data_IF_448643843964
#
_entry.id   IF_448643843964
#
_cell.length_a   1.000
_cell.length_b   1.000
_cell.length_c   1.000
_cell.angle_alpha   90.00
_cell.angle_beta   90.00
_cell.angle_gamma   90.00
#
_symmetry.space_group_name_H-M   'P 1'
#
loop_
_entity.id
_entity.type
_entity.pdbx_description
1 polymer ?
#
# COMPACT_ATOMS: atom_id res chain seq x y z
N UNK A 1 -41.67 -5.00 31.10
CA UNK A 1 -40.07 -5.05 30.82
C UNK A 1 -39.69 -4.46 32.17
N UNK A 2 -39.40 -5.72 33.16
CA UNK A 2 -38.95 -5.28 34.37
C UNK A 2 -37.57 -4.28 34.43
N UNK A 3 -37.46 -3.91 35.35
CA UNK A 3 -35.93 -2.86 35.24
C UNK A 3 -34.56 -3.73 35.37
N UNK A 4 -34.35 -4.98 35.65
CA UNK A 4 -33.50 -5.99 35.29
C UNK A 4 -33.56 -5.86 33.89
N UNK A 5 -34.09 -5.76 33.41
CA UNK A 5 -33.88 -6.29 31.35
C UNK A 5 -33.29 -4.69 30.77
N UNK A 6 -34.63 -3.65 31.32
CA UNK A 6 -33.84 -2.17 31.01
C UNK A 6 -32.48 -1.73 31.73
N UNK A 7 -31.65 -2.62 32.78
CA UNK A 7 -30.32 -2.46 32.77
C UNK A 7 -29.38 -3.14 32.19
N UNK A 8 -29.66 -4.55 31.86
CA UNK A 8 -29.11 -5.20 30.74
C UNK A 8 -29.00 -4.57 29.51
N UNK A 9 -30.19 -3.89 29.04
CA UNK A 9 -29.94 -2.92 27.50
C UNK A 9 -29.33 -1.98 27.82
N UNK A 10 -28.98 -1.45 28.62
CA UNK A 10 -28.36 -0.04 28.80
C UNK A 10 -27.00 -0.64 29.06
N UNK A 11 -26.67 -1.79 29.54
CA UNK A 11 -25.31 -1.81 30.01
C UNK A 11 -25.08 -2.86 28.16
N UNK A 12 -25.71 -3.42 27.78
CA UNK A 12 -25.10 -3.64 26.57
C UNK A 12 -25.11 -3.03 25.58
N UNK A 13 -26.18 -1.61 25.20
CA UNK A 13 -26.17 -0.54 24.49
C UNK A 13 -25.08 -0.02 24.72
N UNK A 14 -24.78 0.44 26.15
CA UNK A 14 -23.07 0.93 26.90
C UNK A 14 -22.02 0.15 26.47
N UNK A 15 -21.96 -0.79 26.39
CA UNK A 15 -21.05 -1.97 26.10
C UNK A 15 -20.69 -2.11 24.21
N UNK A 16 -21.28 -1.90 23.82
CA UNK A 16 -21.62 -1.83 21.89
C UNK A 16 -20.90 -0.25 21.85
N UNK A 17 -21.30 0.74 22.08
CA UNK A 17 -21.08 2.09 22.55
C UNK A 17 -19.34 2.36 22.64
N UNK A 18 -19.30 1.51 24.16
CA UNK A 18 -17.89 1.35 24.27
C UNK A 18 -16.63 0.50 23.68
N UNK A 19 -17.44 -0.13 23.35
CA UNK A 19 -16.98 -1.33 21.77
C UNK A 19 -16.04 0.03 21.10
N UNK A 20 -17.40 0.27 20.13
CA UNK A 20 -17.20 0.74 18.91
C UNK A 20 -16.29 2.23 19.14
N UNK A 21 -16.08 2.47 20.53
CA UNK A 21 -15.07 3.91 20.83
C UNK A 21 -13.60 3.55 20.70
N UNK A 22 -13.57 2.16 21.26
CA UNK A 22 -11.64 1.86 21.53
C UNK A 22 -11.05 1.62 20.48
N UNK A 23 -11.38 0.97 19.16
CA UNK A 23 -11.12 1.02 18.02
C UNK A 23 -10.25 -0.11 18.14
N UNK A 24 -8.82 -0.66 17.94
CA UNK A 24 -8.02 -1.61 17.71
C UNK A 24 -7.48 -1.61 19.10
N UNK A 25 -8.15 -0.83 20.45
CA UNK A 25 -6.96 -1.13 21.37
C UNK A 25 -7.29 -2.44 22.34
N UNK A 26 -8.47 -2.95 22.23
CA UNK A 26 -9.21 -3.52 22.77
C UNK A 26 -9.53 -4.91 22.26
N UNK A 27 -9.87 -5.83 22.92
CA UNK A 27 -10.37 -7.03 22.20
C UNK A 27 -8.85 -7.96 21.46
N UNK A 28 -9.56 -8.74 20.58
CA UNK A 28 -8.68 -10.08 20.20
C UNK A 28 -7.52 -9.41 18.92
N UNK A 29 -6.43 -9.44 19.11
CA UNK A 29 -5.24 -8.77 18.29
C UNK A 29 -5.43 -9.73 16.83
N UNK A 30 -5.77 -10.72 16.51
CA UNK A 30 -5.55 -11.58 15.50
C UNK A 30 -7.23 -11.35 15.20
N UNK A 31 -7.89 -11.45 15.73
CA UNK A 31 -9.42 -10.86 15.06
C UNK A 31 -9.46 -9.71 14.19
N UNK A 32 -8.66 -8.62 14.75
CA UNK A 32 -8.72 -7.17 14.29
C UNK A 32 -8.11 -7.11 13.34
N UNK A 33 -6.40 -7.94 13.03
CA UNK A 33 -5.84 -7.83 11.96
C UNK A 33 -6.18 -8.80 10.74
N UNK A 34 -6.79 -10.14 11.18
CA UNK A 34 -7.30 -10.72 10.10
C UNK A 34 -8.87 -10.05 9.33
N UNK A 35 -8.99 -9.28 10.55
CA UNK A 35 -10.48 -8.69 9.74
C UNK A 35 -10.17 -7.16 8.53
N UNK A 36 -8.96 -6.93 9.27
CA UNK A 36 -8.63 -5.54 8.47
C UNK A 36 -7.94 -5.78 7.36
N UNK A 37 -7.00 -7.08 7.52
CA UNK A 37 -6.31 -8.47 5.98
C UNK A 37 -7.17 -8.30 4.91
N UNK A 38 -8.43 -8.70 5.44
CA UNK A 38 -9.26 -9.54 4.48
C UNK A 38 -9.88 -8.50 4.31
N UNK A 39 -10.20 -7.34 4.30
CA UNK A 39 -10.72 -6.84 3.48
C UNK A 39 -10.72 -5.61 2.87
N UNK A 40 -9.18 -5.42 3.54
CA UNK A 40 -8.08 -4.67 2.33
C UNK A 40 -7.61 -5.65 1.07
N UNK A 41 -7.56 -7.05 1.54
CA UNK A 41 -7.57 -8.03 0.42
C UNK A 41 -8.21 -8.02 -0.49
N UNK A 42 -9.66 -7.67 0.02
CA UNK A 42 -10.82 -8.16 -1.19
C UNK A 42 -10.43 -6.69 -2.06
N UNK A 43 -10.05 -5.68 -1.29
CA UNK A 43 -10.45 -3.78 -2.23
C UNK A 43 -9.20 -3.96 -2.97
N UNK A 44 -7.81 -4.69 -2.37
CA UNK A 44 -6.86 -4.53 -3.82
C UNK A 44 -6.92 -5.69 -4.91
N UNK A 45 -7.57 -6.28 -4.54
CA UNK A 45 -7.73 -7.59 -5.38
C UNK A 45 -8.68 -7.46 -6.25
N UNK A 46 -9.86 -6.31 -6.40
CA UNK A 46 -10.86 -5.75 -7.19
C UNK A 46 -10.12 -4.80 -7.30
N UNK A 47 -9.43 -4.21 -7.15
CA UNK A 47 -8.70 -2.81 -7.88
C UNK A 47 -7.72 -3.68 -8.86
N UNK A 48 -6.93 -4.55 -8.66
CA UNK A 48 -5.94 -5.21 -9.50
C UNK A 48 -7.51 -5.36 -11.29
N UNK A 49 -7.92 -6.17 -10.60
CA UNK A 49 -9.35 -6.80 -11.77
C UNK A 49 -9.78 -5.46 -12.85
N UNK A 50 -9.80 -4.69 -11.98
CA UNK A 50 -10.39 -3.57 -12.88
C UNK A 50 -9.32 -2.99 -13.54
N UNK A 51 -7.95 -3.08 -12.99
CA UNK A 51 -6.72 -2.44 -13.99
C UNK A 51 -6.57 -3.37 -15.26
N UNK A 52 -6.54 -4.67 -15.08
CA UNK A 52 -7.16 -5.93 -15.55
C UNK A 52 -7.99 -5.64 -16.99
N UNK A 53 -9.16 -5.40 -16.20
CA UNK A 53 -10.48 -5.09 -17.08
C UNK A 53 -9.97 -3.83 -17.89
N UNK A 54 -9.88 -3.27 -17.56
CA UNK A 54 -9.10 -1.52 -18.19
C UNK A 54 -8.26 -1.94 -19.47
N UNK A 55 -7.30 -2.77 -19.13
CA UNK A 55 -6.07 -3.69 -20.30
C UNK A 55 -6.93 -4.08 -21.10
N UNK A 56 -7.53 -5.09 -20.90
CA UNK A 56 -8.65 -6.15 -21.97
C UNK A 56 -9.58 -4.94 -22.86
N UNK A 57 -10.35 -3.75 -22.38
CA UNK A 57 -10.83 -2.99 -22.81
C UNK A 57 -10.45 -2.46 -23.82
N UNK A 58 -8.82 -1.51 -23.60
CA UNK A 58 -7.92 -0.84 -24.37
C UNK A 58 -7.34 -2.00 -25.61
N UNK A 59 -7.15 -3.12 -25.17
CA UNK A 59 -6.99 -4.23 -26.16
C UNK A 59 -7.75 -4.72 -27.07
N UNK A 60 -8.91 -4.43 -26.89
CA UNK A 60 -9.92 -4.57 -27.68
C UNK A 60 -10.25 -3.55 -28.31
N UNK A 61 -9.65 -2.33 -28.62
CA UNK A 61 -9.64 -0.69 -29.09
C UNK A 61 -8.49 -0.51 -30.21
N UNK A 62 -7.27 -0.87 -29.81
CA UNK A 62 -6.52 -1.58 -30.53
C UNK A 62 -4.95 -1.60 -30.00
N UNK A 63 -4.20 -2.06 -30.62
CA UNK A 63 -2.85 -2.76 -29.79
C UNK A 63 -1.77 -1.55 -29.52
N UNK A 64 -2.18 -0.08 -29.99
CA UNK A 64 -1.40 1.15 -30.07
C UNK A 64 -2.36 1.74 -28.44
N UNK A 65 -3.42 1.35 -28.40
CA UNK A 65 -3.74 1.82 -27.33
C UNK A 65 -3.15 1.12 -26.05
N UNK A 66 -3.54 0.03 -25.83
CA UNK A 66 -2.67 -0.76 -24.98
C UNK A 66 -1.11 -0.61 -24.66
N UNK A 67 -0.37 0.03 -25.68
CA UNK A 67 1.13 0.18 -25.83
C UNK A 67 0.59 2.04 -25.05
N UNK A 68 0.03 2.40 -24.96
CA UNK A 68 0.08 3.66 -24.64
C UNK A 68 -0.45 3.73 -23.08
N UNK A 69 -1.11 2.78 -22.84
CA UNK A 69 -1.28 2.23 -20.95
C UNK A 69 -0.07 2.03 -20.26
N UNK A 70 0.65 1.43 -21.03
CA UNK A 70 1.88 0.42 -20.95
C UNK A 70 3.08 2.23 -20.58
N UNK A 71 3.13 3.03 -21.60
CA UNK A 71 3.75 4.32 -21.24
C UNK A 71 3.66 5.32 -19.94
N UNK A 72 1.98 5.24 -20.04
CA UNK A 72 1.27 5.28 -18.68
C UNK A 72 1.61 5.10 -17.70
N UNK A 73 2.24 3.79 -17.21
CA UNK A 73 2.28 2.64 -16.16
C UNK A 73 3.53 3.44 -15.35
N UNK A 74 4.43 3.98 -15.45
CA UNK A 74 5.50 4.57 -14.78
C UNK A 74 5.05 5.68 -13.70
N UNK A 75 4.24 6.38 -14.70
CA UNK A 75 3.58 7.84 -13.96
C UNK A 75 2.71 7.28 -12.80
N UNK A 76 1.95 6.44 -13.25
CA UNK A 76 0.88 6.09 -12.34
C UNK A 76 1.49 5.39 -11.18
N UNK A 77 2.77 4.57 -11.24
CA UNK A 77 3.15 3.94 -10.21
C UNK A 77 4.05 5.55 -9.26
N UNK A 78 4.51 6.42 -10.15
CA UNK A 78 4.87 7.31 -9.04
C UNK A 78 3.91 8.12 -8.64
N UNK A 79 2.74 8.04 -8.83
CA UNK A 79 1.55 8.89 -8.47
C UNK A 79 1.23 8.28 -6.99
N UNK A 80 0.93 6.61 -7.22
CA UNK A 80 0.71 6.02 -6.35
C UNK A 80 1.93 6.01 -4.60
N UNK A 81 3.04 6.01 -5.19
CA UNK A 81 4.38 6.70 -4.41
C UNK A 81 3.76 7.46 -3.35
N UNK A 82 3.45 8.72 -4.17
CA UNK A 82 3.29 10.28 -3.60
C UNK A 82 1.82 9.67 -2.21
N UNK A 83 0.53 9.11 -3.27
CA UNK A 83 -0.45 8.66 -2.02
C UNK A 83 -0.51 7.87 -0.70
N UNK A 84 0.67 7.21 -1.38
CA UNK A 84 0.88 5.85 -0.23
C UNK A 84 1.27 6.89 0.76
N UNK A 85 2.51 7.31 0.55
CA UNK A 85 3.86 7.69 1.32
C UNK A 85 2.69 9.17 2.28
N UNK A 86 1.61 10.42 1.55
CA UNK A 86 0.56 10.72 2.14
C UNK A 86 -0.18 10.38 3.24
N UNK A 87 -0.31 9.22 2.49
CA UNK A 87 -1.35 8.04 3.62
C UNK A 87 -0.89 7.87 4.76
N UNK A 88 0.33 7.11 4.28
CA UNK A 88 1.30 6.58 5.53
C UNK A 88 1.46 7.69 6.81
N UNK A 89 1.71 8.99 6.42
CA UNK A 89 2.06 9.76 7.07
C UNK A 89 0.53 10.19 7.89
N UNK A 90 -0.29 9.98 7.24
CA UNK A 90 -1.85 10.55 8.04
C UNK A 90 -2.36 9.35 8.81
N UNK A 91 -2.30 8.50 8.73
CA UNK A 91 -2.07 6.93 9.20
C UNK A 91 -1.38 6.95 10.58
N UNK A 92 -0.39 7.30 10.60
CA UNK A 92 0.74 7.67 11.57
C UNK A 92 0.29 8.17 12.69
N UNK A 93 0.57 9.33 12.13
CA UNK A 93 -0.77 10.52 13.43
C UNK A 93 -1.71 10.34 13.76
N UNK A 94 -2.78 9.97 12.59
CA UNK A 94 -4.09 9.94 13.39
C UNK A 94 -3.75 8.76 14.29
N UNK A 95 -3.70 7.70 13.65
CA UNK A 95 -3.65 6.31 14.61
C UNK A 95 -3.40 6.31 16.12
N UNK A 96 -2.42 7.14 16.31
CA UNK A 96 -1.42 7.65 17.31
C UNK A 96 -2.47 8.67 18.36
N UNK A 97 -3.13 9.26 17.23
CA UNK A 97 -3.57 10.64 18.42
C UNK A 97 -5.22 9.71 19.30
N UNK A 98 -5.53 8.68 17.75
CA UNK A 98 -6.71 8.11 18.06
C UNK A 98 -6.47 6.71 19.57
N UNK A 99 -5.18 6.76 19.57
CA UNK A 99 -4.69 5.65 20.57
C UNK A 99 -4.60 6.36 21.86
N UNK A 100 -4.68 7.71 21.60
CA UNK A 100 -4.23 8.39 23.19
C UNK A 100 -5.70 8.76 22.94
N UNK A 101 -6.64 8.73 22.82
CA UNK A 101 -7.66 9.51 22.83
C UNK A 101 -8.46 10.44 22.88
N UNK A 102 -7.33 11.35 22.24
CA UNK A 102 -7.23 12.50 21.50
C UNK A 102 -8.25 12.70 20.59
N UNK A 103 -9.13 12.76 20.48
CA UNK A 103 -10.61 13.46 19.51
C UNK A 103 -10.63 14.00 18.76
N UNK A 104 -10.26 15.09 19.24
CA UNK A 104 -10.24 16.84 18.79
C UNK A 104 -9.00 16.65 17.95
N UNK A 105 -7.88 16.62 18.52
CA UNK A 105 -6.49 16.32 17.42
C UNK A 105 -6.79 15.31 16.43
N UNK A 106 -7.67 14.25 16.59
CA UNK A 106 -7.88 12.91 15.31
C UNK A 106 -8.63 13.63 14.07
N UNK A 107 -9.63 14.91 14.84
CA UNK A 107 -10.65 15.25 13.72
C UNK A 107 -10.31 16.55 12.76
N UNK A 108 -9.32 17.27 13.86
CA UNK A 108 -8.62 18.12 13.15
C UNK A 108 -7.20 17.84 12.00
N UNK A 109 -6.86 16.44 12.11
CA UNK A 109 -5.91 15.69 11.28
C UNK A 109 -6.11 15.10 10.45
N UNK A 110 -7.66 14.21 10.38
CA UNK A 110 -8.16 14.26 9.37
C UNK A 110 -8.28 14.93 8.37
N UNK A 111 -8.71 16.37 8.04
CA UNK A 111 -9.04 16.98 8.34
C UNK A 111 -7.98 18.22 7.16
N UNK A 112 -6.92 18.76 7.77
CA UNK A 112 -5.90 19.00 7.16
C UNK A 112 -5.18 17.61 6.01
N UNK A 113 -4.88 16.27 6.44
CA UNK A 113 -4.52 15.47 5.31
C UNK A 113 -5.60 15.19 4.10
N UNK A 114 -6.64 15.45 4.37
CA UNK A 114 -7.55 15.64 2.87
C UNK A 114 -7.32 16.88 2.50
N UNK A 115 -7.52 17.99 2.62
CA UNK A 115 -6.59 19.39 2.36
C UNK A 115 -5.10 19.42 1.74
N UNK A 116 -4.31 18.37 2.54
CA UNK A 116 -3.00 18.10 1.58
C UNK A 116 -2.75 17.34 0.87
N UNK A 117 -3.77 16.58 0.79
CA UNK A 117 -3.64 15.41 -0.38
C UNK A 117 -4.05 16.32 -1.54
N UNK A 118 -5.05 17.05 -1.26
CA UNK A 118 -6.06 17.71 -2.94
C UNK A 118 -4.65 18.84 -3.07
N UNK A 119 -4.45 19.56 -2.36
CA UNK A 119 -3.24 20.34 -2.80
C UNK A 119 -2.43 19.89 -3.29
N UNK A 120 -1.46 18.47 -3.17
CA UNK A 120 -0.49 17.86 -3.59
C UNK A 120 -1.00 16.91 -4.69
N UNK A 121 -2.03 16.51 -4.74
CA UNK A 121 -2.83 16.24 -5.85
C UNK A 121 -2.76 16.80 -7.36
N UNK A 122 -3.16 18.22 -6.43
CA UNK A 122 -3.66 19.31 -7.89
C UNK A 122 -2.12 19.92 -8.42
N UNK A 123 -1.48 19.88 -7.62
CA UNK A 123 0.54 20.16 -7.80
C UNK A 123 0.72 19.24 -8.55
N UNK A 124 0.65 17.93 -8.61
CA UNK A 124 1.44 16.70 -9.46
C UNK A 124 0.41 17.12 -10.80
N UNK A 125 -0.81 16.89 -10.58
CA UNK A 125 -1.81 16.57 -11.68
C UNK A 125 -1.56 18.07 -12.65
N UNK A 126 -1.45 18.95 -12.20
CA UNK A 126 -1.10 20.66 -13.28
C UNK A 126 0.45 19.84 -13.75
N UNK A 127 1.44 19.97 -12.85
CA UNK A 127 2.37 19.62 -13.48
C UNK A 127 2.86 18.21 -14.53
N UNK A 128 1.78 16.88 -14.15
CA UNK A 128 1.83 15.90 -14.79
C UNK A 128 0.81 16.26 -16.36
N UNK A 129 0.08 17.22 -16.30
CA UNK A 129 -0.72 17.18 -17.53
C UNK A 129 0.27 18.65 -18.20
N UNK A 130 1.00 19.71 -17.69
CA UNK A 130 2.12 20.62 -18.08
C UNK A 130 3.06 19.88 -19.01
N UNK A 131 3.78 18.61 -18.30
CA UNK A 131 4.90 17.87 -18.96
C UNK A 131 4.25 16.34 -19.49
N UNK A 132 3.13 16.17 -19.41
CA UNK A 132 2.88 15.20 -20.52
C UNK A 132 4.08 14.87 -21.34
N UNK A 133 3.85 15.50 -22.19
CA UNK A 133 4.12 14.96 -23.69
C UNK A 133 5.42 14.82 -23.46
N UNK A 134 6.47 15.94 -22.75
CA UNK A 134 7.78 15.69 -22.89
C UNK A 134 8.37 14.32 -21.89
N UNK A 135 7.72 13.87 -20.81
CA UNK A 135 7.85 12.91 -19.89
C UNK A 135 7.64 12.03 -20.89
N UNK A 136 6.47 11.22 -21.69
CA UNK A 136 6.45 10.61 -22.36
C UNK A 136 7.06 10.03 -23.98
N UNK A 137 7.78 11.68 -24.12
CA UNK A 137 8.49 11.18 -25.98
C UNK A 137 9.69 10.81 -24.66
N UNK A 138 10.17 11.47 -23.43
CA UNK A 138 11.63 10.53 -22.54
C UNK A 138 11.12 9.34 -23.03
N UNK A 139 10.43 8.43 -21.93
CA UNK A 139 9.95 7.33 -22.12
C UNK A 139 10.30 6.15 -23.70
N UNK A 140 10.07 6.82 -24.66
CA UNK A 140 10.52 6.70 -26.05
C UNK A 140 9.13 6.39 -26.69
N UNK A 141 7.82 6.94 -26.33
CA UNK A 141 7.00 7.15 -27.55
C UNK A 141 6.91 7.75 -28.35
N UNK A 142 6.07 7.23 -29.74
CA UNK A 142 5.91 8.06 -30.86
C UNK A 142 5.09 8.29 -31.22
N UNK A 143 4.65 8.58 -32.69
CA UNK A 143 3.71 8.81 -33.61
C UNK A 143 1.89 8.45 -32.82
N UNK A 144 1.00 8.06 -33.19
CA UNK A 144 -0.32 7.40 -32.75
C UNK A 144 -0.20 7.04 -31.21
N UNK A 145 1.07 6.09 -31.08
CA UNK A 145 1.56 5.93 -29.66
C UNK A 145 1.35 6.95 -28.31
N UNK A 146 2.67 7.74 -28.75
CA UNK A 146 2.38 9.20 -28.44
C UNK A 146 1.19 10.44 -27.95
N UNK A 147 0.88 9.85 -29.16
CA UNK A 147 -0.99 11.33 -29.20
C UNK A 147 -2.12 10.42 -28.31
N UNK A 148 -2.10 8.68 -28.34
CA UNK A 148 -3.45 8.02 -27.30
C UNK A 148 -2.78 8.54 -25.68
N UNK A 149 -1.19 8.06 -25.46
CA UNK A 149 -0.81 8.48 -24.39
C UNK A 149 -1.04 9.64 -23.88
N UNK A 150 -0.74 10.94 -24.62
CA UNK A 150 -1.04 12.00 -24.13
C UNK A 150 -2.41 12.20 -23.95
N UNK A 151 -3.62 12.05 -24.51
CA UNK A 151 -4.88 12.02 -24.60
C UNK A 151 -5.28 11.48 -23.06
N UNK A 152 -4.74 10.20 -22.86
CA UNK A 152 -5.24 9.40 -21.41
C UNK A 152 -4.63 10.12 -20.56
N UNK A 153 -2.96 10.81 -20.83
CA UNK A 153 -2.48 11.65 -19.54
C UNK A 153 -3.21 12.99 -18.91
N UNK A 154 -3.92 13.45 -19.78
CA UNK A 154 -4.50 14.55 -19.84
C UNK A 154 -5.71 14.31 -18.57
N UNK A 155 -6.28 13.27 -19.05
CA UNK A 155 -7.77 13.42 -18.68
C UNK A 155 -7.25 12.52 -16.92
N UNK A 156 -6.25 11.98 -16.70
CA UNK A 156 -5.71 10.84 -16.06
C UNK A 156 -5.25 12.24 -15.07
N UNK A 157 -4.53 13.08 -15.48
CA UNK A 157 -4.21 14.36 -14.37
C UNK A 157 -4.89 15.04 -13.99
N UNK A 158 -6.11 15.38 -14.73
CA UNK A 158 -7.37 15.76 -14.44
C UNK A 158 -7.41 15.18 -12.69
N UNK A 159 -7.62 13.82 -12.75
CA UNK A 159 -8.23 12.72 -11.85
C UNK A 159 -6.86 12.47 -10.88
N UNK A 160 -5.75 13.51 -10.51
CA UNK A 160 -4.57 12.94 -9.82
C UNK A 160 -5.45 13.44 -8.02
N UNK A 161 -5.89 14.56 -8.30
CA UNK A 161 -6.56 14.74 -6.64
C UNK A 161 -7.27 14.01 -6.31
N UNK A 162 -8.09 13.62 -7.01
CA UNK A 162 -9.16 12.84 -6.62
C UNK A 162 -8.80 11.43 -6.45
N UNK A 163 -7.52 10.77 -7.10
CA UNK A 163 -7.26 9.58 -6.83
C UNK A 163 -6.15 9.90 -5.35
N UNK A 164 -5.48 10.54 -5.16
CA UNK A 164 -4.67 10.80 -3.94
C UNK A 164 -5.86 11.08 -2.28
N UNK A 165 -6.79 12.12 -2.87
CA UNK A 165 -8.02 11.72 -1.97
C UNK A 165 -8.55 10.35 -1.63
N UNK A 166 -9.11 10.13 -2.46
CA UNK A 166 -9.14 8.38 -2.54
C UNK A 166 -8.31 7.35 -1.64
N UNK A 167 -7.22 7.17 -1.64
CA UNK A 167 -6.24 6.78 -1.32
C UNK A 167 -6.14 6.74 0.19
N UNK A 168 -5.46 8.69 0.40
CA UNK A 168 -5.58 8.79 1.28
C UNK A 168 -7.16 8.79 2.60
N UNK A 169 -8.17 9.27 2.20
CA UNK A 169 -9.46 8.40 2.69
C UNK A 169 -9.61 7.20 3.43
N UNK A 170 -8.93 6.29 2.51
CA UNK A 170 -9.31 4.85 2.91
C UNK A 170 -8.40 4.94 3.74
N UNK A 171 -7.06 5.55 4.32
CA UNK A 171 -5.91 5.24 5.12
C UNK A 171 -6.77 5.78 6.52
N UNK A 172 -6.71 7.64 6.24
CA UNK A 172 -8.05 7.96 7.51
C UNK A 172 -8.51 6.82 8.13
N UNK A 173 -9.90 6.25 7.56
CA UNK A 173 -11.00 5.62 8.15
C UNK A 173 -10.26 4.41 8.76
N UNK A 174 -9.10 3.51 7.92
CA UNK A 174 -7.68 2.81 8.75
C UNK A 174 -7.83 3.17 10.07
N UNK A 175 -7.38 4.52 10.01
CA UNK A 175 -6.61 5.17 11.48
C UNK A 175 -7.16 5.40 12.26
N UNK A 176 -8.82 5.55 11.62
CA UNK A 176 -10.00 5.66 12.93
C UNK A 176 -10.55 4.76 13.53
N UNK A 177 -10.06 3.04 12.94
CA UNK A 177 -10.68 2.31 13.36
C UNK A 177 -11.74 1.42 13.07
N UNK A 178 -11.94 2.26 11.58
CA UNK A 178 -13.11 1.16 10.46
C UNK A 178 -12.23 -0.18 9.67
N UNK A 179 -12.24 -1.27 10.35
CA UNK A 179 -11.87 -2.63 9.30
C UNK A 179 -12.12 -2.92 8.19
N UNK A 180 -13.57 -2.66 7.98
CA UNK A 180 -14.34 -3.30 6.73
C UNK A 180 -14.73 -2.06 5.71
N UNK A 181 -14.54 -1.04 6.01
CA UNK A 181 -15.33 0.52 5.27
C UNK A 181 -14.00 0.70 4.19
N UNK A 182 -12.89 0.81 4.20
CA UNK A 182 -11.63 1.18 3.50
C UNK A 182 -11.72 0.13 2.12
N UNK A 183 -11.72 -1.46 2.65
CA UNK A 183 -12.00 -2.50 1.28
C UNK A 183 -13.28 -2.39 1.00
N UNK A 184 -14.18 -2.34 1.42
CA UNK A 184 -15.33 -2.58 0.67
C UNK A 184 -15.96 -0.79 -0.46
N UNK A 185 -15.23 -0.03 0.05
CA UNK A 185 -15.15 1.51 -0.95
C UNK A 185 -14.36 1.22 -1.97
N UNK A 186 -13.02 0.83 -1.36
CA UNK A 186 -12.25 0.16 -2.46
C UNK A 186 -13.03 -0.23 -3.38
N UNK A 187 -13.47 -1.88 -3.16
CA UNK A 187 -14.12 -2.56 -4.22
C UNK A 187 -15.15 -2.02 -4.67
N UNK A 188 -16.18 -1.39 -4.27
CA UNK A 188 -17.20 -0.87 -4.71
C UNK A 188 -16.77 0.40 -6.18
N UNK A 189 -15.51 1.17 -5.49
CA UNK A 189 -14.86 2.37 -6.61
C UNK A 189 -13.94 1.07 -7.69
N UNK A 190 -14.01 0.13 -7.82
CA UNK A 190 -13.41 -0.54 -8.68
C UNK A 190 -14.66 -1.37 -9.84
N UNK A 191 -15.33 -1.94 -8.84
CA UNK A 191 -16.84 -2.55 -10.17
C UNK A 191 -17.07 -1.56 -10.79
N UNK A 192 -17.24 -0.28 -10.18
CA UNK A 192 -17.57 1.03 -10.71
C UNK A 192 -16.77 1.25 -12.32
N UNK A 193 -15.53 1.45 -11.83
CA UNK A 193 -14.51 1.55 -13.01
C UNK A 193 -14.91 0.48 -14.05
N UNK A 194 -15.24 -0.81 -13.75
CA UNK A 194 -15.03 -1.86 -14.43
C UNK A 194 -16.40 -2.08 -15.30
N UNK A 195 -17.29 -1.73 -15.06
CA UNK A 195 -18.77 -0.61 -15.56
C UNK A 195 -18.72 0.52 -16.32
N UNK A 196 -18.19 1.00 -16.21
CA UNK A 196 -18.17 2.43 -16.75
C UNK A 196 -16.95 2.25 -17.39
N UNK A 197 -15.67 1.48 -17.82
CA UNK A 197 -14.75 1.58 -18.72
C UNK A 197 -15.72 0.72 -19.99
N UNK A 198 -16.66 0.13 -20.41
CA UNK A 198 -17.17 -0.28 -21.80
C UNK A 198 -18.18 1.25 -22.00
N UNK A 199 -18.51 1.48 -21.73
CA UNK A 199 -19.87 3.02 -21.67
C UNK A 199 -18.88 3.66 -22.42
N UNK A 200 -17.50 4.48 -21.64
CA UNK A 200 -17.00 5.29 -22.13
C UNK A 200 -16.00 4.90 -23.29
N UNK A 201 -15.38 3.74 -23.09
CA UNK A 201 -14.40 3.37 -24.11
C UNK A 201 -15.28 3.11 -25.29
N UNK A 202 -16.25 2.32 -25.26
CA UNK A 202 -17.15 2.22 -26.70
C UNK A 202 -18.23 2.77 -27.34
N UNK A 203 -18.59 3.66 -26.10
CA UNK A 203 -19.82 4.57 -26.64
C UNK A 203 -21.12 3.73 -26.58
N UNK A 204 -21.61 3.17 -24.88
CA UNK A 204 -22.61 2.36 -25.00
C UNK A 204 -23.30 3.25 -24.19
N UNK A 205 -24.72 3.17 -23.80
CA UNK A 205 -25.85 3.77 -23.63
C UNK A 205 -26.11 4.89 -24.03
N UNK A 206 -25.50 5.18 -25.33
CA UNK A 206 -25.04 6.77 -26.17
C UNK A 206 -24.79 7.16 -25.64
N UNK A 207 -23.67 6.94 -25.04
CA UNK A 207 -22.67 8.42 -25.00
C UNK A 207 -21.48 8.21 -26.14
N UNK A 208 -20.91 9.65 -26.44
CA UNK A 208 -20.24 9.47 -27.38
C UNK A 208 -18.75 8.45 -27.44
N UNK A 209 -18.35 7.42 -28.24
CA UNK A 209 -17.12 6.72 -28.10
C UNK A 209 -15.83 7.61 -28.21
N UNK A 210 -15.07 7.18 -26.52
CA UNK A 210 -14.01 8.11 -26.41
C UNK A 210 -12.41 7.28 -26.66
N UNK A 211 -12.60 6.19 -26.71
CA UNK A 211 -11.84 5.25 -26.73
C UNK A 211 -10.61 5.31 -25.65
N UNK A 212 -9.39 5.67 -25.59
CA UNK A 212 -8.71 5.79 -24.41
C UNK A 212 -8.77 6.52 -23.66
N UNK A 213 -9.77 7.82 -24.09
CA UNK A 213 -9.27 8.70 -22.99
C UNK A 213 -10.49 8.30 -21.86
N UNK A 214 -11.76 7.91 -22.86
CA UNK A 214 -12.94 7.00 -21.66
C UNK A 214 -12.36 6.13 -20.54
N UNK A 215 -11.16 5.48 -21.04
CA UNK A 215 -11.18 4.32 -20.12
C UNK A 215 -10.33 5.36 -18.68
N UNK A 216 -9.66 6.50 -18.79
CA UNK A 216 -9.10 7.82 -17.78
C UNK A 216 -10.40 8.18 -17.24
N UNK A 217 -11.39 8.37 -18.25
CA UNK A 217 -13.11 9.00 -17.25
C UNK A 217 -13.43 8.15 -16.41
N UNK A 218 -13.28 6.76 -16.65
CA UNK A 218 -14.15 6.30 -15.80
C UNK A 218 -13.25 5.63 -14.76
N UNK A 219 -12.09 5.65 -14.84
CA UNK A 219 -11.21 5.67 -13.40
C UNK A 219 -11.50 6.74 -12.58
N UNK A 220 -11.29 7.98 -12.88
CA UNK A 220 -11.97 9.03 -12.63
C UNK A 220 -13.72 9.69 -11.78
N UNK A 221 -14.45 8.49 -12.52
CA UNK A 221 -15.33 8.87 -12.09
C UNK A 221 -15.40 7.77 -11.22
N UNK A 222 -14.97 6.66 -11.04
CA UNK A 222 -14.99 5.69 -10.00
C UNK A 222 -14.00 6.01 -8.74
N UNK A 223 -13.49 7.23 -8.74
CA UNK A 223 -12.43 7.72 -7.84
C UNK A 223 -13.39 8.89 -7.10
N UNK A 224 -14.34 9.78 -7.78
CA UNK A 224 -14.92 10.58 -7.07
C UNK A 224 -16.37 9.95 -6.41
N UNK A 225 -16.69 8.44 -6.66
CA UNK A 225 -17.87 8.11 -6.38
C UNK A 225 -16.92 7.06 -4.41
N UNK A 226 -16.12 6.67 -5.00
CA UNK A 226 -15.27 6.22 -3.56
C UNK A 226 -14.89 7.44 -2.48
N UNK A 227 -14.42 9.04 -3.08
CA UNK A 227 -14.53 10.32 -2.57
C UNK A 227 -15.70 10.28 -1.40
N UNK A 228 -16.98 10.11 -2.31
CA UNK A 228 -18.70 10.07 -1.40
C UNK A 228 -18.55 9.64 -0.78
N UNK A 229 -18.39 8.26 -0.82
CA UNK A 229 -18.30 7.23 0.13
C UNK A 229 -17.10 7.29 1.29
N UNK A 230 -16.30 7.83 1.24
CA UNK A 230 -15.19 8.14 2.52
C UNK A 230 -15.45 9.43 2.82
N UNK A 231 -16.21 10.16 2.39
CA UNK A 231 -16.54 11.77 2.83
C UNK A 231 -17.56 11.67 3.78
N UNK A 232 -19.01 10.96 2.95
CA UNK A 232 -19.80 10.33 3.83
C UNK A 232 -19.97 9.70 4.87
N UNK A 233 -18.97 8.48 4.97
CA UNK A 233 -18.66 7.88 6.56
C UNK A 233 -18.16 8.77 7.48
N UNK A 234 -17.13 9.53 7.08
CA UNK A 234 -16.15 10.22 7.73
C UNK A 234 -17.17 11.24 8.41
N UNK A 235 -17.71 12.20 7.64
CA UNK A 235 -18.80 13.26 8.28
C UNK A 235 -19.73 12.44 9.47
N UNK A 236 -20.33 11.43 9.03
CA UNK A 236 -21.18 10.15 9.63
C UNK A 236 -20.95 10.50 10.98
N UNK A 237 -19.79 9.70 11.43
CA UNK A 237 -18.62 9.46 12.32
C UNK A 237 -18.33 10.48 12.98
N UNK A 238 -18.75 11.69 12.79
CA UNK A 238 -18.38 12.80 13.40
C UNK A 238 -16.55 12.77 13.22
N UNK A 239 -15.72 12.41 12.37
CA UNK A 239 -14.45 12.25 12.38
C UNK A 239 -13.83 13.82 11.15
N UNK A 240 -14.33 14.42 10.93
CA UNK A 240 -14.35 15.46 9.97
C UNK A 240 -14.87 16.73 10.90
N UNK A 241 -14.09 17.91 10.63
CA UNK A 241 -14.51 18.96 11.31
C UNK A 241 -13.53 19.96 10.26
N UNK A 242 -14.25 21.55 9.39
CA UNK A 242 -13.65 22.09 9.44
C UNK A 242 -12.62 23.22 9.91
N UNK A 243 -11.58 23.08 10.01
CA UNK A 243 -10.88 23.71 11.10
C UNK A 243 -9.89 23.87 10.05
N UNK A 244 -8.88 25.37 10.26
CA UNK A 244 -8.39 25.48 9.44
C UNK A 244 -6.57 25.72 10.01
N UNK A 245 -6.79 26.35 11.47
CA UNK A 245 -6.09 26.05 12.87
C UNK A 245 -4.87 25.70 12.98
N UNK A 246 -3.67 25.83 13.06
CA UNK A 246 -2.90 25.04 13.12
C UNK A 246 -2.41 23.78 12.03
N UNK A 247 -3.24 24.04 10.78
CA UNK A 247 -2.16 23.44 9.71
C UNK A 247 -1.11 23.18 9.06
N UNK A 248 0.01 23.96 9.01
CA UNK A 248 1.33 24.29 8.97
C UNK A 248 2.37 23.35 9.62
N UNK A 249 1.62 23.20 11.24
CA UNK A 249 2.51 22.14 12.16
C UNK A 249 1.39 20.41 11.84
N UNK A 250 -0.04 20.33 11.54
CA UNK A 250 -0.19 18.98 10.98
C UNK A 250 0.20 18.39 9.97
N UNK A 251 0.77 19.15 9.26
CA UNK A 251 1.02 18.78 7.50
C UNK A 251 3.00 18.43 7.92
N UNK A 252 3.24 19.26 8.66
CA UNK A 252 5.31 18.79 9.07
C UNK A 252 4.84 17.44 9.83
N UNK A 253 4.00 17.72 10.71
CA UNK A 253 3.65 15.81 11.33
C UNK A 253 3.41 14.59 10.11
N UNK A 254 2.63 15.10 9.31
CA UNK A 254 2.48 14.66 8.16
C UNK A 254 3.45 13.91 6.85
N UNK A 255 3.93 15.04 7.07
CA UNK A 255 5.12 14.69 5.87
C UNK A 255 6.38 14.53 6.67
N UNK A 256 6.67 14.79 7.75
CA UNK A 256 7.77 13.68 8.62
C UNK A 256 7.95 12.41 8.71
N UNK A 257 6.68 11.70 8.22
CA UNK A 257 6.54 10.65 7.90
C UNK A 257 6.40 9.96 6.89
N UNK A 258 5.70 11.05 5.95
CA UNK A 258 4.90 10.64 4.60
C UNK A 258 6.29 10.79 3.88
N UNK A 259 6.98 12.07 4.01
CA UNK A 259 7.92 12.43 2.68
C UNK A 259 9.11 11.52 2.82
N UNK A 260 9.76 10.28 3.96
CA UNK A 260 10.59 9.20 3.47
C UNK A 260 9.57 8.11 2.58
N UNK A 261 8.65 7.98 3.15
CA UNK A 261 7.71 7.14 2.84
C UNK A 261 7.51 6.84 1.35
N UNK A 262 7.49 8.14 0.71
CA UNK A 262 7.35 8.89 -0.78
C UNK A 262 8.46 8.56 -1.44
N UNK A 263 9.95 8.99 -0.83
CA UNK A 263 11.31 8.39 -1.21
C UNK A 263 11.27 6.72 -1.41
N UNK A 264 10.71 6.20 -0.42
CA UNK A 264 10.82 4.59 -0.01
C UNK A 264 10.01 3.72 -1.51
N UNK A 265 8.70 4.44 -1.61
CA UNK A 265 7.79 4.17 -2.55
C UNK A 265 8.78 4.37 -3.91
N UNK A 266 9.38 5.55 -4.36
CA UNK A 266 10.17 5.84 -5.64
C UNK A 266 11.58 4.71 -6.36
N UNK A 267 11.41 4.30 -4.78
CA UNK A 267 13.37 3.60 -5.14
C UNK A 267 12.62 2.25 -5.85
N UNK A 268 11.27 1.69 -5.82
CA UNK A 268 11.02 0.24 -6.18
C UNK A 268 10.80 0.51 -7.84
N UNK A 269 10.47 1.92 -8.51
CA UNK A 269 10.56 1.71 -10.05
C UNK A 269 12.46 1.84 -10.62
N UNK A 270 13.16 2.47 -9.90
CA UNK A 270 13.97 2.15 -10.20
C UNK A 270 15.28 1.15 -9.94
N UNK A 271 14.57 -0.05 -9.17
CA UNK A 271 15.31 -1.56 -9.03
C UNK A 271 14.71 -2.02 -10.56
N UNK A 272 13.59 -1.57 -10.57
CA UNK A 272 12.65 -2.35 -11.50
C UNK A 272 13.46 -2.59 -12.86
N UNK A 273 13.72 -1.01 -12.99
CA UNK A 273 14.59 -0.77 -14.23
C UNK A 273 15.60 -1.19 -14.57
N UNK A 274 16.56 -1.43 -13.44
CA UNK A 274 18.32 -1.74 -13.33
C UNK A 274 18.02 -3.05 -13.50
N UNK A 275 16.95 -4.12 -12.78
CA UNK A 275 16.52 -5.29 -13.05
C UNK A 275 16.28 -5.89 -14.52
N UNK A 276 15.27 -5.26 -15.05
CA UNK A 276 15.13 -5.54 -16.23
C UNK A 276 16.14 -5.25 -17.44
N UNK A 277 17.07 -4.25 -17.37
CA UNK A 277 18.51 -3.93 -18.10
C UNK A 277 19.62 -5.14 -17.57
N UNK A 278 19.45 -5.68 -16.79
CA UNK A 278 20.42 -6.51 -16.53
C UNK A 278 19.94 -7.90 -17.46
N UNK A 279 18.60 -8.55 -16.63
CA UNK A 279 17.81 -9.40 -17.90
C UNK A 279 17.84 -9.29 -19.54
N UNK A 280 17.75 -8.15 -19.77
CA UNK A 280 17.95 -7.95 -21.28
C UNK A 280 19.34 -8.33 -21.76
N UNK A 281 20.19 -7.79 -21.00
CA UNK A 281 21.56 -8.68 -21.51
C UNK A 281 21.62 -9.89 -21.73
N UNK A 282 20.74 -10.93 -21.22
CA UNK A 282 20.70 -12.27 -21.80
C UNK A 282 19.57 -12.82 -22.63
N UNK A 283 19.00 -11.88 -23.42
CA UNK A 283 18.15 -12.01 -24.82
C UNK A 283 16.66 -11.49 -24.32
N UNK A 284 15.53 -11.63 -24.82
CA UNK A 284 14.38 -11.00 -24.78
C UNK A 284 13.74 -12.34 -24.15
N UNK A 285 14.24 -13.14 -24.54
CA UNK A 285 12.81 -14.33 -23.96
C UNK A 285 13.44 -14.59 -22.18
N UNK A 286 14.52 -13.85 -21.90
CA UNK A 286 14.74 -14.48 -20.55
C UNK A 286 14.07 -12.94 -19.88
N UNK A 287 13.62 -11.97 -20.42
CA UNK A 287 12.67 -10.84 -19.85
C UNK A 287 11.37 -11.10 -20.17
N UNK A 288 10.83 -11.92 -21.01
CA UNK A 288 9.59 -12.12 -21.56
C UNK A 288 9.40 -13.75 -19.85
N UNK A 289 10.21 -14.36 -20.08
CA UNK A 289 10.26 -15.73 -18.89
C UNK A 289 9.89 -14.77 -17.22
N UNK A 290 10.66 -14.09 -16.69
CA UNK A 290 10.76 -13.19 -15.77
C UNK A 290 9.44 -12.32 -16.13
N UNK A 291 9.16 -11.60 -16.42
CA UNK A 291 7.55 -10.62 -16.90
C UNK A 291 6.34 -11.29 -16.42
N UNK A 292 6.95 -12.88 -16.62
CA UNK A 292 5.27 -13.95 -16.92
C UNK A 292 5.34 -13.83 -15.28
N UNK A 293 6.85 -14.78 -14.74
CA UNK A 293 6.73 -15.02 -13.60
C UNK A 293 6.57 -13.91 -12.95
N UNK A 294 6.71 -12.63 -12.36
CA UNK A 294 6.58 -11.25 -12.01
C UNK A 294 5.15 -11.09 -11.50
N UNK A 295 4.46 -11.76 -13.00
CA UNK A 295 2.86 -11.40 -12.61
C UNK A 295 2.02 -12.49 -11.64
N UNK A 296 2.46 -13.60 -12.07
CA UNK A 296 2.19 -14.54 -11.03
C UNK A 296 2.41 -14.54 -9.34
N UNK A 297 3.70 -13.89 -9.09
CA UNK A 297 4.25 -13.77 -7.77
C UNK A 297 3.44 -12.23 -7.66
N UNK A 298 3.02 -11.20 -8.28
CA UNK A 298 2.40 -10.25 -7.67
C UNK A 298 1.36 -10.66 -6.46
N UNK A 299 0.10 -11.37 -7.39
CA UNK A 299 -0.78 -12.54 -6.55
C UNK A 299 -0.40 -12.61 -5.41
N UNK A 300 0.77 -13.55 -4.74
CA UNK A 300 0.96 -13.57 -3.86
C UNK A 300 1.60 -12.30 -2.90
N UNK A 301 2.09 -11.55 -3.91
CA UNK A 301 2.74 -10.28 -2.64
C UNK A 301 1.17 -9.38 -2.46
N UNK A 302 0.49 -8.82 -3.12
CA UNK A 302 -1.17 -8.59 -2.79
C UNK A 302 -1.66 -8.74 -1.44
N UNK A 303 -1.37 -10.01 -1.07
CA UNK A 303 -1.78 -10.69 0.51
C UNK A 303 -0.88 -10.07 1.74
N UNK A 304 0.52 -10.21 1.54
CA UNK A 304 1.12 -9.68 1.93
C UNK A 304 1.70 -7.98 2.35
N UNK A 305 0.88 -7.75 0.96
CA UNK A 305 0.92 -6.00 0.74
C UNK A 305 -0.51 -5.27 1.82
N UNK A 306 -1.50 -6.64 1.60
CA UNK A 306 -2.80 -6.28 2.64
C UNK A 306 -2.85 -6.28 4.18
N UNK A 307 -1.92 -7.59 4.77
CA UNK A 307 -1.33 -7.95 6.15
C UNK A 307 -0.46 -6.77 6.04
N UNK A 308 0.68 -5.82 5.77
CA UNK A 308 1.20 -5.07 5.99
C UNK A 308 0.58 -3.82 6.21
N UNK A 309 -0.50 -3.38 5.48
CA UNK A 309 -1.47 -2.06 5.62
C UNK A 309 -2.50 -2.36 6.49
N UNK A 310 -2.80 -3.46 7.28
CA UNK A 310 -3.26 -3.86 8.51
C UNK A 310 -2.31 -3.57 9.82
N UNK A 311 -1.33 -3.60 9.47
CA UNK A 311 -0.43 -3.38 10.82
C UNK A 311 -0.11 -1.89 10.96
N UNK A 312 -0.02 -1.26 10.22
CA UNK A 312 0.02 0.26 10.22
C UNK A 312 -0.97 1.17 11.58
N UNK A 313 -2.05 0.91 10.96
CA UNK A 313 -3.13 1.78 11.93
C UNK A 313 -3.24 0.64 13.29
N UNK A 314 -3.01 -0.61 13.50
CA UNK A 314 -3.37 -1.20 14.22
C UNK A 314 -2.02 -0.65 15.44
N UNK A 315 -0.91 -0.89 15.08
CA UNK A 315 -0.02 -0.16 16.24
C UNK A 315 0.20 1.11 16.56
N UNK A 316 0.08 1.76 15.06
CA UNK A 316 -0.54 3.67 15.44
C UNK A 316 -1.09 3.32 16.55
N UNK A 317 -2.43 2.89 16.50
CA UNK A 317 -3.38 3.04 17.94
C UNK A 317 -2.76 2.45 19.35
N UNK A 318 -2.62 1.36 19.02
CA UNK A 318 -1.69 1.01 20.35
C UNK A 318 -0.43 1.54 20.76
N UNK A 319 0.17 1.59 19.77
CA UNK A 319 1.45 2.65 20.58
C UNK A 319 0.96 3.81 20.71
N UNK A 320 0.04 4.46 20.47
CA UNK A 320 -0.40 5.96 21.06
C UNK A 320 -1.33 5.46 22.44
N UNK A 321 -2.01 4.06 22.83
CA UNK A 321 -2.54 4.00 23.52
C UNK A 321 -1.69 3.63 25.21
N UNK A 322 -0.13 2.96 24.48
CA UNK A 322 0.86 2.59 25.12
C UNK A 322 0.96 1.36 25.73
N UNK A 323 -0.06 -0.14 24.58
CA UNK A 323 -0.09 -1.32 24.71
C UNK A 323 1.01 -1.76 24.18
N UNK A 324 2.14 -1.21 24.52
CA UNK A 324 3.30 -1.60 23.87
C UNK A 324 2.71 -3.53 23.91
N UNK A 325 2.76 -4.35 24.73
CA UNK A 325 2.74 -6.11 24.41
C UNK A 325 1.32 -6.60 23.41
N UNK A 326 0.32 -5.56 23.02
CA UNK A 326 -0.52 -5.99 22.02
C UNK A 326 0.49 -5.19 20.77
N UNK A 327 1.25 -4.94 20.53
CA UNK A 327 1.70 -4.25 19.45
C UNK A 327 2.99 -5.30 18.89
N UNK A 328 4.03 -6.09 20.51
CA UNK A 328 4.25 -7.62 20.67
C UNK A 328 3.95 -8.35 19.97
N UNK A 329 2.17 -8.38 20.19
CA UNK A 329 1.40 -9.81 19.68
C UNK A 329 1.25 -9.68 18.09
N UNK A 330 1.30 -8.60 17.87
CA UNK A 330 0.58 -8.35 16.42
C UNK A 330 1.87 -8.67 15.30
N UNK A 331 2.88 -7.87 16.23
CA UNK A 331 4.29 -8.35 15.44
C UNK A 331 4.63 -9.80 15.12
N UNK A 332 4.20 -10.55 16.04
CA UNK A 332 4.35 -11.93 15.81
C UNK A 332 3.63 -12.15 14.90
N UNK A 333 2.28 -12.19 15.40
CA UNK A 333 1.23 -13.10 14.36
C UNK A 333 1.43 -12.68 13.12
N UNK A 334 1.90 -11.03 12.58
CA UNK A 334 1.84 -10.92 11.54
C UNK A 334 3.02 -11.36 11.02
N UNK A 335 3.90 -11.39 11.24
CA UNK A 335 5.49 -11.93 10.68
C UNK A 335 5.49 -13.77 10.55
N UNK A 336 4.80 -14.21 11.97
CA UNK A 336 4.65 -15.54 11.41
C UNK A 336 3.32 -16.08 10.14
N UNK A 337 2.74 -15.58 10.30
CA UNK A 337 1.46 -15.19 8.95
C UNK A 337 2.58 -15.40 8.02
N UNK A 338 3.02 -14.10 7.62
CA UNK A 338 4.27 -13.75 6.03
C UNK A 338 4.98 -15.10 5.88
N UNK A 339 6.00 -15.91 7.09
CA UNK A 339 6.82 -16.60 6.33
C UNK A 339 5.74 -18.12 6.60
N UNK A 340 4.47 -18.32 7.13
CA UNK A 340 3.50 -19.36 6.69
C UNK A 340 3.03 -19.54 5.27
N UNK A 341 2.45 -17.48 4.92
CA UNK A 341 2.34 -17.62 3.41
C UNK A 341 3.34 -17.31 2.62
N UNK A 342 4.66 -17.80 3.03
CA UNK A 342 5.99 -17.92 2.08
C UNK A 342 6.18 -19.16 1.76
N UNK A 343 6.04 -19.61 2.70
CA UNK A 343 5.93 -21.17 2.50
C UNK A 343 4.74 -21.97 1.47
N UNK A 344 3.44 -21.07 2.40
CA UNK A 344 2.41 -21.85 0.88
C UNK A 344 2.17 -21.50 -0.45
N UNK A 345 3.12 -20.10 -0.55
CA UNK A 345 3.50 -19.72 -1.57
C UNK A 345 4.37 -20.62 -2.65
N UNK A 346 5.62 -20.31 -2.24
CA UNK A 346 6.61 -21.39 -2.46
C UNK A 346 6.53 -22.72 -2.90
N UNK A 347 5.40 -23.83 -1.84
CA UNK A 347 4.86 -24.81 -2.09
C UNK A 347 4.13 -24.81 -3.78
N UNK A 348 3.18 -23.69 -3.53
CA UNK A 348 2.13 -23.82 -4.64
C UNK A 348 2.44 -23.42 -6.08
N UNK A 349 3.88 -22.08 -5.90
CA UNK A 349 4.60 -22.12 -7.36
C UNK A 349 5.10 -23.45 -7.75
N UNK A 350 5.67 -24.42 -6.88
CA UNK A 350 6.68 -25.68 -7.28
C UNK A 350 5.65 -26.51 -7.73
N UNK A 351 4.05 -26.57 -7.69
CA UNK A 351 3.07 -27.46 -7.90
C UNK A 351 2.44 -27.24 -8.78
N UNK A 352 2.65 -26.06 -9.26
CA UNK A 352 1.49 -25.36 -10.88
C UNK A 352 1.76 -24.46 -11.68
N UNK A 353 3.09 -24.16 -11.06
CA UNK A 353 4.02 -22.74 -11.64
C UNK A 353 4.35 -22.87 -13.08
N UNK A 354 4.90 -24.46 -13.49
CA UNK A 354 5.15 -24.59 -15.13
C UNK A 354 3.56 -25.35 -15.60
N UNK A 355 2.85 -25.48 -15.17
CA UNK A 355 1.73 -25.53 -15.41
C UNK A 355 0.66 -24.36 -16.39
N UNK A 356 1.19 -23.33 -15.22
CA UNK A 356 0.86 -21.89 -15.60
C UNK A 356 1.17 -21.00 -16.49
N UNK A 357 2.82 -21.08 -16.41
CA UNK A 357 3.59 -20.70 -17.37
C UNK A 357 3.34 -21.42 -18.65
N UNK A 358 2.90 -22.60 -19.36
CA UNK A 358 2.27 -23.81 -19.99
C UNK A 358 1.19 -22.73 -20.65
N UNK A 359 0.30 -22.68 -20.19
CA UNK A 359 -1.03 -21.66 -20.37
C UNK A 359 -0.54 -20.11 -21.13
N UNK A 360 0.96 -19.46 -20.74
CA UNK A 360 0.74 -18.16 -21.24
C UNK A 360 1.46 -18.33 -22.79
N UNK A 361 2.57 -18.93 -22.38
CA UNK A 361 3.55 -19.18 -23.60
C UNK A 361 4.25 -20.34 -23.97
N UNK A 362 4.13 -20.55 -25.38
CA UNK A 362 4.63 -21.97 -25.41
C UNK A 362 6.57 -22.54 -25.71
N UNK A 363 7.24 -21.18 -25.57
CA UNK A 363 8.30 -20.91 -25.62
C UNK A 363 9.36 -21.88 -24.38
N UNK A 364 10.27 -22.77 -24.77
CA UNK A 364 10.97 -23.35 -23.73
C UNK A 364 11.56 -22.75 -22.75
N UNK A 365 12.47 -21.47 -23.69
CA UNK A 365 13.17 -20.45 -23.28
C UNK A 365 13.03 -19.86 -22.32
N UNK A 366 11.60 -19.33 -21.99
CA UNK A 366 10.10 -18.58 -21.54
C UNK A 366 10.15 -19.70 -20.20
N UNK A 367 9.31 -20.41 -20.39
CA UNK A 367 9.46 -22.04 -19.66
C UNK A 367 10.31 -21.88 -18.58
N UNK A 368 11.66 -22.17 -18.95
CA UNK A 368 12.70 -22.53 -17.88
C UNK A 368 13.36 -21.46 -17.32
N UNK A 369 12.94 -20.18 -17.63
CA UNK A 369 13.40 -18.91 -17.13
C UNK A 369 12.00 -18.64 -15.65
N UNK A 370 11.10 -18.83 -16.38
CA UNK A 370 9.87 -18.73 -15.11
C UNK A 370 10.39 -19.66 -13.88
N UNK A 371 10.44 -20.96 -14.36
CA UNK A 371 10.78 -22.38 -13.45
C UNK A 371 11.76 -22.00 -12.74
N UNK A 372 13.01 -21.03 -13.09
CA UNK A 372 14.40 -20.88 -12.44
C UNK A 372 13.82 -19.51 -11.56
N UNK A 373 13.13 -18.88 -11.79
CA UNK A 373 12.08 -17.90 -10.96
C UNK A 373 11.23 -18.78 -9.91
N UNK A 374 10.67 -19.51 -10.07
CA UNK A 374 9.35 -20.18 -9.08
C UNK A 374 10.15 -21.33 -8.30
N UNK A 375 11.25 -21.58 -8.52
CA UNK A 375 12.21 -22.01 -7.85
C UNK A 375 12.88 -21.26 -6.16
N UNK A 376 13.35 -20.19 -6.73
CA UNK A 376 14.26 -19.33 -6.04
C UNK A 376 13.59 -18.17 -4.94
N UNK A 377 12.93 -17.54 -5.86
CA UNK A 377 12.31 -16.27 -5.11
C UNK A 377 11.20 -16.59 -4.18
N UNK A 378 10.26 -17.36 -4.45
CA UNK A 378 9.14 -17.51 -3.74
C UNK A 378 9.47 -18.11 -2.21
N UNK A 379 11.03 -18.95 -1.83
CA UNK A 379 11.58 -18.89 -0.56
C UNK A 379 11.43 -17.75 -0.10
N UNK A 380 11.92 -16.46 -0.65
CA UNK A 380 12.49 -15.55 0.17
C UNK A 380 10.77 -14.53 0.50
N UNK A 381 9.98 -14.41 -0.17
CA UNK A 381 8.51 -13.81 -0.11
C UNK A 381 8.39 -13.48 1.42
N UNK A 382 8.47 -14.62 2.20
CA UNK A 382 8.33 -14.45 3.56
C UNK A 382 8.87 -13.29 4.58
N UNK A 383 9.86 -13.35 3.75
CA UNK A 383 11.19 -12.78 4.65
C UNK A 383 10.46 -10.96 4.01
N UNK A 384 10.49 -10.78 2.66
CA UNK A 384 10.35 -9.88 2.18
C UNK A 384 8.89 -9.10 2.87
N UNK A 385 7.76 -10.06 2.97
CA UNK A 385 6.80 -9.44 3.84
C UNK A 385 6.81 -9.02 5.42
N UNK A 386 7.88 -9.57 6.13
CA UNK A 386 8.41 -9.41 7.31
C UNK A 386 8.95 -7.85 6.67
N UNK A 387 9.91 -7.94 6.14
CA UNK A 387 10.25 -6.42 6.02
C UNK A 387 9.54 -5.02 5.37
N UNK A 388 8.21 -5.95 5.10
CA UNK A 388 6.77 -4.73 4.64
C UNK A 388 6.57 -4.63 5.91
N UNK A 389 6.24 -5.47 6.92
CA UNK A 389 5.82 -5.03 8.18
C UNK A 389 6.62 -4.13 9.26
N UNK A 390 8.01 -4.55 9.09
CA UNK A 390 8.68 -3.77 10.02
C UNK A 390 8.70 -2.01 9.39
N UNK A 391 8.72 -2.08 8.31
CA UNK A 391 8.90 -0.66 7.69
C UNK A 391 7.52 0.30 8.08
N UNK A 392 6.27 -0.59 7.80
CA UNK A 392 5.14 -0.09 8.00
C UNK A 392 4.86 -0.27 10.04
N UNK A 393 5.52 -0.87 10.76
CA UNK A 393 5.31 -0.74 12.18
C UNK A 393 6.56 0.32 12.36
N UNK A 394 7.64 0.69 11.83
CA UNK A 394 8.23 2.02 12.43
C UNK A 394 7.61 2.98 11.74
N UNK A 395 7.12 3.61 10.80
CA UNK A 395 5.64 4.81 10.25
C UNK A 395 4.64 4.67 11.07
N UNK A 396 4.16 3.84 11.49
CA UNK A 396 2.74 3.91 12.86
C UNK A 396 3.65 4.69 14.06
N UNK A 397 4.59 4.05 14.29
CA UNK A 397 5.21 4.65 15.74
C UNK A 397 5.95 5.87 15.29
N UNK A 398 6.01 6.71 14.19
CA UNK A 398 6.32 8.15 13.77
C UNK A 398 7.88 7.86 14.01
N UNK A 399 8.35 6.74 13.29
CA UNK A 399 9.66 6.25 12.95
C UNK A 399 10.50 6.23 11.84
N UNK A 400 10.10 7.25 11.09
CA UNK A 400 10.17 7.02 8.96
C UNK A 400 11.66 6.64 8.68
N UNK A 401 12.81 7.50 9.60
CA UNK A 401 14.07 7.06 8.67
C UNK A 401 14.39 5.59 8.74
N UNK A 402 14.30 4.54 10.16
CA UNK A 402 14.34 2.93 10.08
C UNK A 402 13.96 2.66 9.06
N UNK A 403 12.68 3.10 8.34
CA UNK A 403 11.90 2.28 7.81
C UNK A 403 12.42 3.04 6.15
N UNK A 404 12.95 3.80 5.74
CA UNK A 404 13.81 4.44 4.56
C UNK A 404 15.20 3.85 4.38
N UNK A 405 16.09 3.97 5.77
CA UNK A 405 17.11 3.60 4.88
C UNK A 405 17.08 2.11 5.48
N UNK A 406 15.82 0.85 5.88
CA UNK A 406 15.52 -0.55 5.45
C UNK A 406 15.15 -0.71 3.89
N UNK A 407 14.55 0.39 3.26
CA UNK A 407 14.15 0.29 1.79
C UNK A 407 15.38 0.57 0.70
N UNK A 408 16.19 1.67 1.13
CA UNK A 408 17.47 2.22 0.57
C UNK A 408 18.39 1.23 0.85
N UNK A 409 19.24 0.39 1.74
CA UNK A 409 20.28 -0.50 1.97
C UNK A 409 19.75 -1.57 1.35
N UNK A 410 18.26 -2.48 1.28
CA UNK A 410 17.82 -3.33 0.51
C UNK A 410 18.03 -2.99 -0.90
N UNK A 411 17.76 -2.06 -1.24
CA UNK A 411 17.67 -2.06 -2.75
C UNK A 411 18.91 -1.65 -3.51
N UNK A 412 19.60 -0.03 -2.95
CA UNK A 412 20.94 0.20 -3.85
C UNK A 412 21.71 -0.37 -2.91
N UNK A 413 22.04 -0.58 -1.60
CA UNK A 413 23.11 -0.75 -1.36
C UNK A 413 23.21 -2.39 -1.40
N UNK A 414 23.02 -2.87 -1.15
CA UNK A 414 22.54 -4.66 -0.88
C UNK A 414 22.71 -5.75 -2.47
N UNK A 415 20.85 -5.03 -2.99
CA UNK A 415 20.34 -5.79 -3.91
C UNK A 415 21.05 -5.23 -4.88
N UNK A 416 21.13 -3.89 -5.93
CA UNK A 416 22.04 -3.68 -7.08
C UNK A 416 23.35 -4.60 -7.13
N UNK A 417 24.26 -4.08 -6.18
CA UNK A 417 25.51 -4.38 -6.06
C UNK A 417 25.23 -6.22 -6.70
N UNK A 418 25.14 -6.74 -5.73
CA UNK A 418 24.51 -8.02 -5.35
C UNK A 418 24.21 -8.69 -6.51
N UNK A 419 23.55 -8.78 -7.71
CA UNK A 419 23.01 -8.48 -8.42
C UNK A 419 23.61 -8.51 -9.72
N UNK A 420 24.29 -7.55 -9.99
CA UNK A 420 25.78 -6.96 -10.67
C UNK A 420 26.51 -8.26 -10.25
N UNK A 421 27.11 -8.43 -9.53
CA UNK A 421 28.13 -9.33 -9.22
C UNK A 421 27.41 -10.52 -9.49
N UNK A 422 26.35 -11.27 -9.26
CA UNK A 422 25.78 -12.22 -9.61
C UNK A 422 25.97 -12.60 -10.59
N UNK A 423 25.41 -11.69 -11.29
CA UNK A 423 24.60 -12.01 -12.59
C UNK A 423 26.04 -12.23 -13.68
N UNK A 424 27.49 -11.68 -13.20
CA UNK A 424 28.54 -12.37 -14.20
C UNK A 424 29.03 -13.48 -13.31
N UNK A 425 28.85 -13.97 -12.72
CA UNK A 425 29.13 -15.27 -12.13
C UNK A 425 27.73 -16.17 -12.54
N UNK A 426 26.27 -16.62 -12.32
CA UNK A 426 25.80 -16.79 -12.43
C UNK A 426 24.47 -16.92 -13.31
N UNK A 427 24.63 -15.57 -14.75
CA UNK A 427 23.91 -15.09 -15.55
C UNK A 427 22.48 -14.32 -14.66
N UNK A 428 21.31 -14.93 -15.33
CA UNK A 428 19.66 -14.19 -14.54
C UNK A 428 19.65 -15.31 -13.68
N UNK A 429 20.04 -16.07 -13.30
CA UNK A 429 19.87 -17.43 -12.36
C UNK A 429 20.43 -16.64 -11.04
N UNK A 430 21.51 -16.01 -11.33
CA UNK A 430 22.39 -14.67 -10.49
C UNK A 430 21.30 -13.78 -9.74
N UNK A 431 20.95 -12.88 -10.64
CA UNK A 431 19.72 -11.97 -10.24
C UNK A 431 18.97 -12.39 -9.16
N UNK A 432 18.33 -13.87 -9.60
CA UNK A 432 17.32 -14.24 -9.17
C UNK A 432 17.62 -14.66 -7.82
N UNK A 433 18.69 -15.53 -7.44
CA UNK A 433 19.69 -15.58 -6.14
C UNK A 433 19.89 -14.64 -5.21
N UNK A 434 20.37 -13.23 -5.70
CA UNK A 434 20.51 -11.82 -5.42
C UNK A 434 19.44 -11.57 -4.59
N UNK A 435 18.08 -11.51 -5.14
CA UNK A 435 16.86 -11.17 -4.66
C UNK A 435 16.65 -11.76 -3.53
N UNK A 436 16.85 -13.05 -3.78
CA UNK A 436 16.34 -14.04 -2.62
C UNK A 436 16.94 -13.76 -1.71
N UNK A 437 18.35 -14.36 -1.45
CA UNK A 437 19.57 -13.44 -0.16
C UNK A 437 19.29 -12.27 0.27
N UNK A 438 18.83 -11.25 -0.64
CA UNK A 438 18.38 -9.90 -0.33
C UNK A 438 17.20 -10.03 0.47
N UNK A 439 16.00 -10.22 0.21
CA UNK A 439 15.12 -10.57 0.93
C UNK A 439 15.15 -11.41 1.97
N UNK A 440 15.73 -12.47 2.29
CA UNK A 440 16.13 -12.94 3.75
C UNK A 440 16.90 -12.11 4.32
N UNK A 441 18.27 -11.68 4.07
CA UNK A 441 18.94 -11.15 4.71
C UNK A 441 18.29 -9.64 5.54
N UNK A 442 18.53 -9.15 4.55
CA UNK A 442 17.25 -7.66 5.25
C UNK A 442 15.92 -7.90 5.54
N UNK A 443 15.09 -9.27 5.59
CA UNK A 443 13.93 -9.24 6.19
C UNK A 443 14.54 -9.37 7.51
N UNK A 444 15.69 -10.21 7.87
CA UNK A 444 16.05 -10.86 9.66
C UNK A 444 16.51 -9.35 9.91
N UNK A 445 17.22 -8.79 9.32
CA UNK A 445 17.74 -7.33 10.10
C UNK A 445 16.69 -6.66 10.18
N UNK A 446 15.68 -6.54 9.51
CA UNK A 446 14.69 -5.68 9.82
C UNK A 446 13.60 -6.03 11.21
N UNK A 447 13.49 -7.31 11.02
CA UNK A 447 12.79 -7.81 11.98
C UNK A 447 13.47 -7.75 13.30
N UNK A 448 14.71 -8.13 13.28
CA UNK A 448 15.52 -7.98 14.92
C UNK A 448 15.56 -6.45 15.21
N UNK A 449 15.85 -5.18 14.31
CA UNK A 449 15.80 -3.97 14.32
C UNK A 449 14.24 -3.58 14.97
N UNK A 450 13.44 -3.73 14.18
CA UNK A 450 11.89 -3.60 14.79
C UNK A 450 11.46 -3.91 16.06
N UNK A 451 11.92 -5.20 16.37
CA UNK A 451 11.82 -5.88 17.94
C UNK A 451 12.61 -5.46 19.33
N UNK A 452 13.92 -5.01 18.45
CA UNK A 452 14.78 -4.37 19.43
C UNK A 452 14.16 -3.01 19.91
N UNK A 453 13.96 -2.44 18.81
CA UNK A 453 13.29 -0.98 18.59
C UNK A 453 11.95 -1.00 20.06
N UNK A 454 10.82 -1.78 19.67
CA UNK A 454 10.01 -1.77 20.61
C UNK A 454 9.85 -2.36 21.88
N UNK A 455 11.12 -3.33 22.16
CA UNK A 455 11.83 -3.60 23.44
C UNK A 455 12.19 -2.48 24.12
N UNK A 456 13.29 -1.44 23.88
CA UNK A 456 13.85 -0.69 24.45
C UNK A 456 12.99 0.78 24.98
N UNK A 457 11.71 0.84 24.05
CA UNK A 457 10.92 2.13 24.49
C UNK A 457 10.09 1.33 25.67
N UNK A 458 9.84 -0.14 25.82
CA UNK A 458 9.12 -0.26 27.04
C UNK A 458 9.46 -0.12 28.39
N UNK A 459 11.37 -0.91 28.30
CA UNK A 459 11.66 -1.05 28.98
C UNK A 459 11.84 0.91 29.61
N UNK A 460 12.12 2.06 28.64
CA UNK A 460 12.23 3.36 29.68
C UNK A 460 10.92 3.70 29.83
N UNK A 461 9.94 3.27 29.31
CA UNK A 461 8.78 3.33 30.25
C UNK A 461 8.71 2.78 31.65
N UNK A 462 8.85 1.17 31.47
CA UNK A 462 9.02 0.78 32.91
C UNK A 462 9.87 1.14 34.39
N UNK A 463 10.86 1.99 33.65
CA UNK A 463 11.78 2.60 34.61
C UNK A 463 11.45 4.10 35.13
N UNK A 464 10.92 4.52 33.79
CA UNK A 464 10.14 6.08 34.27
C UNK A 464 9.24 5.89 35.03
N UNK A 465 8.36 4.96 34.77
CA UNK A 465 7.00 5.00 36.10
C UNK A 465 7.50 4.49 37.29
N UNK A 466 8.43 3.46 37.54
CA UNK A 466 9.09 3.04 38.67
C UNK A 466 10.04 4.09 39.25
N UNK A 467 10.37 5.45 38.45
CA UNK A 467 10.72 6.81 39.36
C UNK A 467 10.42 7.20 39.54
N UNK A 468 8.80 7.65 39.05
CA UNK A 468 7.73 8.17 39.79
C UNK A 468 7.29 7.76 40.51
N UNK A 469 7.22 6.62 40.85
CA UNK A 469 6.39 6.20 42.33
C UNK A 469 7.45 6.62 42.81
N UNK A 470 8.50 6.44 43.13
CA UNK A 470 9.67 6.48 43.91
C UNK A 470 9.21 7.98 44.60
N UNK A 471 9.54 8.83 43.07
CA UNK A 471 9.03 10.08 43.96
C UNK A 471 7.95 10.54 44.72
N UNK A 472 6.65 9.87 44.53
CA UNK A 472 6.05 10.37 45.32
C UNK A 472 5.93 9.55 46.55
N UNK A 473 6.37 8.59 46.77
CA UNK A 473 6.75 8.04 48.25
C UNK A 473 7.63 8.70 48.64
N UNK A 474 8.36 9.58 48.22
CA UNK A 474 9.37 10.06 48.61
C UNK A 474 9.27 11.49 49.48
N UNK A 475 8.04 11.99 49.04
CA UNK A 475 6.91 13.46 49.34
C UNK A 475 5.97 12.95 50.22
N UNK A 476 5.83 11.64 50.31
CA UNK A 476 4.65 11.45 51.31
C UNK A 476 5.28 11.19 53.15
N UNK A 477 6.32 10.76 52.79
CA UNK A 477 7.04 10.72 53.70
C UNK A 477 7.68 12.32 54.33
#
# INVERSE_FOLDING_TARGET
MNDVDRIGLESAVVRKTAASRAGFTEGSVGRHLLKLGSFMAVGTMTMNVAQLAEAVYLGMVSTEALAAMGFAFPITITLFAFAGGIGSGASSVIARAMGAGDRDRVTLLVTHAQILAIIVGTLLGVFGAIFAEQIVQALGAKGVVLDMTIQYLQVYMFGVPFFLLSIVGSTLLRATGSAASPGIIMATGSIVQILLGPIFIFGWLGVPELGIAGAAWAYVLSRLVSIVLYSALLIRTRMMRLVLDGMPSSWMAILHVGGPAILSGLIMPFSMLVITRLLAGHGHEVVAGYNVATRVETMAHMILWSASSSVEPFIGQNWGARNFDRVKRALFLTNSFSLAWGVFTFVLMLLIGEFVVSLIDDNQVVSEVASSFFLIIPLSIGFMGIMQIATSSFNARGLPLPALVISVVRTVVVYVPLAIVADMFWGYVGIFLATSATNVGVGIVAWHWNRQSVAQQKGQRDLNSSLNSRKTESLES
#
